data_IF_374140454550
#
_entry.id   IF_374140454550
#
_cell.length_a   1.000
_cell.length_b   1.000
_cell.length_c   1.000
_cell.angle_alpha   90.00
_cell.angle_beta   90.00
_cell.angle_gamma   90.00
#
_symmetry.space_group_name_H-M   'P 1'
#
loop_
_entity.id
_entity.type
_entity.pdbx_description
1 polymer ?
#
# COMPACT_ATOMS: atom_id res chain seq x y z
N UNK A 1 -23.90 -25.75 37.86
CA UNK A 1 -25.32 -25.75 36.75
C UNK A 1 -24.85 -24.90 35.24
N UNK A 2 -24.82 -25.69 34.46
CA UNK A 2 -23.53 -25.17 33.07
C UNK A 2 -24.93 -24.80 31.52
N UNK A 3 -24.79 -23.67 31.20
CA UNK A 3 -25.67 -23.02 30.10
C UNK A 3 -24.71 -23.24 29.14
N UNK A 4 -24.13 -24.03 28.22
CA UNK A 4 -23.39 -24.24 26.84
C UNK A 4 -24.67 -23.37 25.98
N UNK A 5 -24.32 -22.50 25.68
CA UNK A 5 -24.92 -22.19 23.90
C UNK A 5 -24.28 -22.05 23.40
N UNK A 6 -24.71 -23.44 22.68
CA UNK A 6 -24.57 -23.98 20.74
C UNK A 6 -25.17 -22.79 19.94
N UNK A 7 -23.95 -21.73 19.54
CA UNK A 7 -24.22 -20.52 18.46
C UNK A 7 -22.42 -20.48 18.07
N UNK A 8 -22.13 -21.46 17.51
CA UNK A 8 -20.93 -20.93 16.16
C UNK A 8 -21.34 -21.31 15.03
N UNK A 9 -22.55 -22.21 14.40
CA UNK A 9 -22.77 -22.50 13.31
C UNK A 9 -23.51 -22.34 12.34
N UNK A 10 -24.73 -21.28 12.93
CA UNK A 10 -24.87 -20.77 12.00
C UNK A 10 -24.72 -19.05 11.81
N UNK A 11 -23.68 -18.38 12.32
CA UNK A 11 -23.15 -17.44 12.13
C UNK A 11 -22.15 -17.37 11.20
N UNK A 12 -21.17 -18.88 11.08
CA UNK A 12 -20.20 -18.56 9.52
C UNK A 12 -21.30 -19.39 8.48
N UNK A 13 -22.45 -19.70 8.58
CA UNK A 13 -23.22 -20.06 7.55
C UNK A 13 -23.82 -19.07 6.79
N UNK A 14 -24.38 -18.15 7.66
CA UNK A 14 -24.82 -17.12 6.75
C UNK A 14 -23.63 -16.23 6.26
N UNK A 15 -22.20 -15.95 6.92
CA UNK A 15 -21.50 -15.06 6.51
C UNK A 15 -20.72 -15.27 4.97
N UNK A 16 -21.01 -16.99 5.17
CA UNK A 16 -20.76 -17.52 3.83
C UNK A 16 -21.43 -17.16 2.62
N UNK A 17 -22.98 -17.25 2.79
CA UNK A 17 -24.41 -17.19 1.86
C UNK A 17 -23.55 -15.62 1.32
N UNK A 18 -23.73 -15.04 2.58
CA UNK A 18 -23.37 -13.17 2.05
C UNK A 18 -22.37 -13.00 1.09
N UNK A 19 -21.15 -13.75 1.91
CA UNK A 19 -20.21 -13.28 0.98
C UNK A 19 -20.09 -14.30 -0.73
N UNK A 20 -20.96 -15.29 -0.82
CA UNK A 20 -21.15 -15.90 -2.25
C UNK A 20 -22.06 -15.09 -3.37
N UNK A 21 -22.96 -14.38 -2.15
CA UNK A 21 -24.16 -13.31 -3.09
C UNK A 21 -23.71 -12.00 -3.40
N UNK A 22 -22.58 -11.40 -2.39
CA UNK A 22 -22.28 -10.70 -2.41
C UNK A 22 -20.92 -10.51 -4.18
N UNK A 23 -20.15 -11.81 -3.78
CA UNK A 23 -19.55 -11.90 -5.03
C UNK A 23 -20.07 -11.88 -6.26
N UNK A 24 -21.47 -13.06 -6.03
CA UNK A 24 -22.33 -13.24 -7.03
C UNK A 24 -22.57 -11.73 -7.86
N UNK A 25 -22.81 -10.67 -6.96
CA UNK A 25 -23.47 -9.55 -7.27
C UNK A 25 -22.47 -8.78 -8.03
N UNK A 26 -21.49 -8.74 -7.69
CA UNK A 26 -20.43 -8.20 -7.97
C UNK A 26 -19.67 -8.61 -9.01
N UNK A 27 -20.27 -9.75 -9.62
CA UNK A 27 -19.57 -10.45 -10.55
C UNK A 27 -20.77 -10.22 -11.79
N UNK A 28 -21.93 -10.23 -11.57
CA UNK A 28 -23.23 -10.72 -12.35
C UNK A 28 -22.92 -8.23 -12.46
N UNK A 29 -22.55 -7.75 -12.20
CA UNK A 29 -22.63 -6.15 -12.34
C UNK A 29 -20.99 -6.48 -13.11
N UNK A 30 -20.10 -6.48 -12.96
CA UNK A 30 -18.95 -6.45 -13.48
C UNK A 30 -19.26 -7.09 -15.31
N UNK A 31 -20.03 -8.69 -15.03
CA UNK A 31 -20.17 -9.03 -16.40
C UNK A 31 -21.19 -8.21 -17.30
N UNK A 32 -22.23 -7.94 -16.64
CA UNK A 32 -23.22 -6.70 -17.59
C UNK A 32 -22.18 -5.66 -17.95
N UNK A 33 -21.53 -4.96 -17.00
CA UNK A 33 -20.24 -4.24 -17.88
C UNK A 33 -19.79 -4.26 -18.96
N UNK A 34 -19.07 -5.15 -18.72
CA UNK A 34 -18.33 -6.15 -19.79
C UNK A 34 -19.41 -6.57 -21.45
N UNK A 35 -20.54 -7.00 -21.32
CA UNK A 35 -21.45 -7.06 -22.15
C UNK A 35 -21.52 -5.38 -23.20
N UNK A 36 -22.08 -4.61 -22.47
CA UNK A 36 -22.24 -3.24 -22.52
C UNK A 36 -20.90 -3.04 -23.35
N UNK A 37 -19.38 -3.00 -22.51
CA UNK A 37 -18.39 -2.47 -23.56
C UNK A 37 -18.08 -3.25 -24.83
N UNK A 38 -18.61 -4.42 -25.35
CA UNK A 38 -19.02 -4.74 -26.70
C UNK A 38 -19.15 -4.60 -27.61
N UNK A 39 -19.90 -3.27 -27.55
CA UNK A 39 -20.30 -2.59 -28.86
C UNK A 39 -19.64 -1.48 -29.17
N UNK A 40 -18.58 -1.87 -30.29
CA UNK A 40 -17.59 -1.98 -30.87
C UNK A 40 -16.52 -0.61 -30.26
N UNK A 41 -15.74 -1.33 -29.30
CA UNK A 41 -14.74 -0.89 -28.85
C UNK A 41 -13.46 -0.38 -30.28
N UNK A 42 -14.05 0.38 -31.13
CA UNK A 42 -12.59 1.23 -31.43
C UNK A 42 -12.03 1.72 -30.28
N UNK A 43 -10.91 1.03 -30.71
CA UNK A 43 -9.58 1.22 -30.15
C UNK A 43 -9.39 2.83 -30.99
N UNK A 44 -9.51 3.67 -29.68
CA UNK A 44 -8.99 4.96 -30.06
C UNK A 44 -7.85 4.82 -30.61
N UNK A 45 -7.29 4.90 -31.63
CA UNK A 45 -6.60 5.49 -31.95
C UNK A 45 -5.60 6.11 -31.28
N UNK A 46 -4.56 5.88 -30.13
CA UNK A 46 -4.44 7.11 -29.19
C UNK A 46 -3.39 7.96 -29.98
N UNK A 47 -3.86 8.41 -30.82
CA UNK A 47 -2.67 9.36 -31.76
C UNK A 47 -2.49 9.75 -30.52
N UNK A 48 -0.76 10.03 -30.07
CA UNK A 48 0.82 10.13 -30.14
C UNK A 48 1.08 9.10 -29.92
N UNK A 49 2.04 8.67 -30.35
CA UNK A 49 3.11 8.04 -30.41
C UNK A 49 3.94 9.19 -28.76
N UNK A 50 3.77 10.23 -28.42
CA UNK A 50 4.47 11.06 -27.77
C UNK A 50 3.17 10.91 -26.34
N UNK A 51 2.31 10.12 -25.95
CA UNK A 51 1.97 9.91 -24.69
C UNK A 51 2.73 9.54 -23.84
N UNK A 52 3.07 7.88 -24.32
CA UNK A 52 4.19 7.17 -23.76
C UNK A 52 5.50 8.08 -23.58
N UNK A 53 6.19 8.28 -22.38
CA UNK A 53 7.05 8.77 -22.20
C UNK A 53 7.61 7.65 -21.99
N UNK A 54 8.62 7.16 -23.25
CA UNK A 54 9.88 6.09 -23.15
C UNK A 54 10.92 6.30 -22.26
N UNK A 55 10.49 6.43 -21.02
CA UNK A 55 11.80 6.29 -20.03
C UNK A 55 11.93 5.36 -19.84
N UNK A 56 12.10 3.89 -20.27
CA UNK A 56 11.98 2.52 -19.75
C UNK A 56 13.18 2.49 -20.94
N UNK A 57 14.39 1.91 -20.60
CA UNK A 57 15.72 1.34 -21.55
C UNK A 57 15.49 -0.21 -21.68
N UNK A 58 15.12 -0.64 -22.88
CA UNK A 58 14.32 -2.22 -23.01
C UNK A 58 15.64 -2.82 -22.98
N UNK A 59 17.23 -2.45 -23.57
CA UNK A 59 18.29 -3.06 -23.10
C UNK A 59 18.96 -3.02 -21.94
N UNK A 60 18.20 -2.38 -20.90
CA UNK A 60 18.66 -2.47 -19.37
C UNK A 60 17.62 -3.68 -18.82
N UNK A 61 16.53 -4.28 -19.33
CA UNK A 61 15.65 -5.16 -18.98
C UNK A 61 16.48 -6.34 -18.74
N UNK A 62 17.02 -7.14 -17.84
CA UNK A 62 18.14 -8.20 -17.64
C UNK A 62 17.19 -9.66 -18.21
N UNK A 63 18.00 -10.36 -18.65
CA UNK A 63 17.55 -11.47 -19.12
C UNK A 63 17.41 -12.41 -17.99
N UNK A 64 15.93 -13.28 -17.86
CA UNK A 64 16.01 -14.11 -16.86
C UNK A 64 15.13 -13.55 -15.74
N UNK A 65 14.10 -12.61 -16.04
CA UNK A 65 13.29 -12.21 -14.61
C UNK A 65 12.61 -13.29 -14.42
N UNK A 66 12.92 -13.66 -12.99
CA UNK A 66 11.72 -14.19 -12.40
C UNK A 66 10.11 -13.23 -11.67
N UNK A 67 10.71 -12.25 -11.57
CA UNK A 67 9.17 -11.20 -11.61
C UNK A 67 9.53 -9.98 -11.71
N UNK A 68 8.44 -9.64 -12.05
CA UNK A 68 7.77 -8.09 -12.83
C UNK A 68 7.31 -7.56 -11.28
N UNK A 69 7.63 -6.37 -11.03
CA UNK A 69 6.75 -5.69 -10.38
C UNK A 69 6.56 -4.40 -10.34
N UNK A 70 5.29 -3.78 -10.73
CA UNK A 70 4.79 -2.69 -11.22
C UNK A 70 4.45 -1.89 -10.05
N UNK A 71 5.25 -0.49 -10.47
CA UNK A 71 5.26 0.66 -8.82
C UNK A 71 6.28 0.32 -8.06
N UNK A 72 7.11 1.30 -7.57
CA UNK A 72 7.77 1.50 -6.65
C UNK A 72 7.04 2.34 -5.16
N UNK A 73 5.92 1.86 -5.04
CA UNK A 73 4.95 2.03 -3.45
C UNK A 73 5.54 1.31 -2.96
N UNK A 74 5.38 1.71 -1.50
CA UNK A 74 5.97 0.42 -0.10
C UNK A 74 5.24 -1.01 -0.20
N UNK A 75 3.94 -1.12 -1.28
CA UNK A 75 3.59 -2.85 -1.27
C UNK A 75 4.95 -3.31 -2.46
N UNK A 76 4.98 -2.38 -3.85
CA UNK A 76 6.27 -2.77 -4.39
C UNK A 76 7.35 -3.67 -4.19
N UNK A 77 7.77 -2.37 -3.42
CA UNK A 77 9.02 -2.31 -2.65
C UNK A 77 9.61 -3.63 -1.71
N UNK A 78 8.11 -3.60 -0.93
CA UNK A 78 8.43 -4.85 0.22
C UNK A 78 8.53 -5.79 -0.71
N UNK A 79 7.42 -6.50 -1.99
CA UNK A 79 7.24 -7.48 -2.52
C UNK A 79 9.13 -7.85 -3.31
N UNK A 80 9.41 -6.92 -3.69
CA UNK A 80 10.30 -7.15 -4.26
C UNK A 80 11.38 -7.34 -3.57
N UNK A 81 11.51 -6.51 -2.78
CA UNK A 81 12.78 -6.75 -1.36
C UNK A 81 12.60 -8.12 -1.19
N UNK A 82 11.75 -8.68 -0.65
CA UNK A 82 11.37 -10.23 -0.46
C UNK A 82 11.91 -10.94 -1.23
N UNK A 83 11.09 -11.03 -2.19
CA UNK A 83 11.67 -11.96 -3.34
C UNK A 83 12.91 -11.95 -3.70
N UNK A 84 13.69 -10.49 -3.55
CA UNK A 84 15.04 -10.52 -4.13
C UNK A 84 16.00 -11.27 -3.05
N UNK A 85 15.42 -10.86 -1.85
CA UNK A 85 16.11 -11.74 -0.58
C UNK A 85 16.10 -13.26 -0.77
N UNK A 86 14.70 -13.66 -1.01
CA UNK A 86 14.84 -15.36 -1.62
C UNK A 86 15.37 -15.22 -2.87
N UNK A 87 16.82 -14.84 -3.25
CA UNK A 87 17.16 -15.21 -4.15
C UNK A 87 17.15 -14.96 -5.77
N UNK A 88 15.36 -14.14 -5.71
CA UNK A 88 15.22 -13.93 -7.57
C UNK A 88 15.28 -12.78 -8.29
N UNK A 89 15.39 -12.90 -8.84
CA UNK A 89 15.85 -11.84 -10.10
C UNK A 89 14.45 -11.11 -10.40
N UNK A 90 14.08 -9.77 -9.62
CA UNK A 90 13.21 -9.02 -9.99
C UNK A 90 13.47 -7.92 -10.62
N UNK A 91 12.35 -7.35 -11.64
CA UNK A 91 12.25 -6.38 -12.57
C UNK A 91 11.42 -5.30 -11.61
N UNK A 92 11.36 -4.46 -11.02
CA UNK A 92 10.92 -3.17 -10.50
C UNK A 92 10.65 -2.15 -11.40
N UNK A 93 10.07 -1.56 -11.94
CA UNK A 93 8.98 -0.30 -13.11
C UNK A 93 8.55 1.01 -12.41
N UNK A 94 8.88 1.58 -12.20
CA UNK A 94 8.42 3.10 -12.00
C UNK A 94 8.63 3.80 -13.05
N UNK A 95 7.14 4.64 -13.04
CA UNK A 95 6.99 5.45 -14.10
C UNK A 95 7.48 7.05 -13.46
N UNK A 96 8.38 7.32 -12.29
CA UNK A 96 8.64 8.63 -11.82
C UNK A 96 9.92 8.08 -11.54
N UNK A 97 10.40 9.39 -11.50
CA UNK A 97 12.12 9.68 -11.47
C UNK A 97 12.89 9.40 -10.29
N UNK A 98 12.25 8.87 -9.26
CA UNK A 98 12.20 8.69 -7.87
C UNK A 98 11.42 7.42 -7.02
N UNK A 99 11.86 6.69 -6.80
CA UNK A 99 11.17 5.84 -6.10
C UNK A 99 10.54 6.16 -4.52
N UNK A 100 9.51 5.30 -4.52
CA UNK A 100 8.84 5.39 -2.98
C UNK A 100 7.44 5.72 -2.73
N UNK A 101 6.39 6.16 -4.38
CA UNK A 101 5.64 6.27 -4.76
C UNK A 101 5.21 7.85 -3.64
N UNK A 102 3.87 7.57 -2.79
CA UNK A 102 3.45 8.22 -1.85
C UNK A 102 4.53 8.54 -1.12
N UNK A 103 5.87 7.36 -0.75
CA UNK A 103 6.40 7.70 0.62
C UNK A 103 8.03 8.00 0.10
N UNK A 104 7.77 8.72 -1.16
CA UNK A 104 8.81 9.02 -1.49
C UNK A 104 9.15 11.01 -0.73
N UNK A 105 10.70 11.06 -0.94
CA UNK A 105 11.41 12.20 -0.47
C UNK A 105 11.98 13.16 -1.74
N UNK A 106 11.75 14.44 -1.57
CA UNK A 106 12.62 15.71 -2.51
C UNK A 106 12.87 16.57 -1.61
N UNK A 107 14.08 16.90 -2.31
CA UNK A 107 15.12 18.31 -1.69
C UNK A 107 15.04 19.16 -2.23
N UNK A 108 14.50 20.36 -1.51
CA UNK A 108 14.12 21.75 -2.08
C UNK A 108 14.95 22.75 -1.03
N UNK A 109 15.75 23.44 -1.82
CA UNK A 109 16.19 24.52 -0.99
C UNK A 109 17.24 24.22 0.32
N UNK A 110 18.06 22.40 0.07
CA UNK A 110 18.82 21.74 1.01
C UNK A 110 17.83 21.26 1.86
N UNK A 111 16.58 21.24 2.10
CA UNK A 111 15.94 20.66 3.12
C UNK A 111 14.96 18.95 2.54
N UNK A 112 15.38 18.40 3.44
CA UNK A 112 14.07 17.07 2.39
C UNK A 112 12.91 17.39 2.97
N UNK A 113 12.26 17.10 1.96
CA UNK A 113 10.67 17.37 2.12
C UNK A 113 10.13 15.73 1.58
N UNK A 114 8.68 15.36 2.69
CA UNK A 114 8.31 14.32 2.58
C UNK A 114 7.11 14.12 1.67
N UNK A 115 6.42 13.29 1.11
CA UNK A 115 4.98 13.85 0.56
C UNK A 115 3.98 13.19 1.35
N UNK A 116 3.71 12.15 2.46
CA UNK A 116 2.76 11.61 2.94
C UNK A 116 3.50 10.16 4.44
N UNK A 117 4.49 10.13 4.28
CA UNK A 117 4.76 9.55 6.08
C UNK A 117 5.21 9.98 6.87
N UNK A 118 4.61 10.15 8.56
CA UNK A 118 4.76 11.12 9.06
C UNK A 118 4.74 10.38 10.20
N UNK A 119 4.41 9.52 10.69
CA UNK A 119 4.69 8.63 12.17
C UNK A 119 3.97 6.98 11.38
N UNK A 120 4.67 6.13 11.74
CA UNK A 120 4.60 4.53 11.87
C UNK A 120 3.79 4.02 12.98
N UNK A 121 2.63 3.51 13.70
CA UNK A 121 2.15 3.17 14.16
C UNK A 121 1.92 1.57 14.67
N UNK A 122 1.64 0.81 15.96
CA UNK A 122 1.78 -0.22 15.35
C UNK A 122 2.72 -0.96 16.34
N UNK A 123 2.92 -0.14 17.55
CA UNK A 123 3.95 -1.26 18.71
C UNK A 123 5.54 -0.91 17.80
N UNK A 124 6.35 -0.57 17.30
CA UNK A 124 6.80 -0.27 16.62
C UNK A 124 8.32 -0.75 17.42
N UNK A 125 8.04 0.11 18.08
CA UNK A 125 9.09 0.11 19.65
C UNK A 125 9.94 -1.72 20.26
N UNK A 126 8.23 -2.58 20.20
CA UNK A 126 8.65 -3.20 20.60
C UNK A 126 8.96 -4.39 19.06
N UNK A 127 10.16 -4.90 19.36
CA UNK A 127 10.54 -5.83 18.68
C UNK A 127 9.79 -7.64 18.61
N UNK A 128 9.51 -7.67 19.45
CA UNK A 128 7.92 -8.83 19.08
C UNK A 128 6.85 -8.57 18.71
N UNK A 129 6.44 -7.37 18.10
CA UNK A 129 5.56 -7.33 17.18
C UNK A 129 5.31 -7.29 16.02
N UNK A 130 4.25 -8.39 15.51
CA UNK A 130 4.19 -8.57 14.06
C UNK A 130 5.06 -7.11 13.00
N UNK A 131 4.38 -6.12 13.12
CA UNK A 131 4.82 -4.77 12.21
C UNK A 131 6.44 -4.48 12.50
N UNK A 132 7.42 -4.70 13.54
CA UNK A 132 8.47 -4.85 13.62
C UNK A 132 9.39 -5.74 12.83
N UNK A 133 8.61 -7.41 13.44
CA UNK A 133 9.34 -8.21 12.29
C UNK A 133 9.41 -8.14 10.85
N UNK A 134 8.50 -7.70 10.38
CA UNK A 134 8.61 -7.50 8.89
C UNK A 134 9.12 -6.46 8.56
N UNK A 135 9.12 -5.11 9.20
CA UNK A 135 9.87 -3.66 8.81
C UNK A 135 11.48 -4.26 9.04
N UNK A 136 11.78 -4.97 10.51
CA UNK A 136 13.59 -6.08 10.50
C UNK A 136 14.07 -6.70 9.17
N UNK A 137 12.77 -7.59 8.67
CA UNK A 137 13.62 -8.29 7.94
C UNK A 137 13.30 -7.77 6.37
N UNK A 138 12.65 -7.01 5.61
CA UNK A 138 12.76 -5.95 4.80
C UNK A 138 13.74 -5.12 4.41
N UNK A 139 14.01 -4.71 5.71
CA UNK A 139 15.52 -3.54 5.89
C UNK A 139 16.58 -4.13 6.45
N UNK A 140 16.62 -5.21 6.30
CA UNK A 140 17.77 -6.13 7.06
C UNK A 140 18.13 -5.26 8.62
N UNK A 141 17.02 -4.97 9.40
CA UNK A 141 17.16 -4.32 10.27
C UNK A 141 17.87 -2.66 10.12
N UNK A 142 17.89 -2.10 8.83
CA UNK A 142 18.69 -0.92 8.55
C UNK A 142 18.18 0.05 9.38
N UNK A 143 16.93 0.29 9.84
CA UNK A 143 15.66 0.92 10.34
C UNK A 143 15.85 1.47 11.60
N UNK A 144 16.80 2.60 12.10
CA UNK A 144 16.40 2.96 13.54
C UNK A 144 15.19 3.43 13.85
N UNK A 145 14.81 3.09 15.16
CA UNK A 145 13.58 3.56 15.57
C UNK A 145 13.59 4.79 16.51
N UNK A 146 13.13 5.82 16.55
CA UNK A 146 12.66 6.51 17.28
C UNK A 146 11.27 6.86 17.89
N UNK A 147 10.91 6.87 19.40
CA UNK A 147 9.76 6.92 19.87
C UNK A 147 8.98 8.08 19.91
N UNK A 148 8.43 8.36 19.46
CA UNK A 148 7.80 9.75 19.57
C UNK A 148 7.14 9.88 20.77
N UNK A 149 6.74 11.55 21.44
CA UNK A 149 6.29 11.90 23.10
C UNK A 149 4.93 10.71 22.94
N UNK A 150 4.75 10.72 24.27
CA UNK A 150 3.06 10.24 24.59
C UNK A 150 1.97 11.47 24.22
N UNK A 151 2.35 12.20 23.81
CA UNK A 151 1.70 13.11 23.22
C UNK A 151 2.46 13.60 22.29
N UNK A 152 1.67 13.58 20.77
CA UNK A 152 2.92 14.18 19.75
C UNK A 152 1.57 15.23 18.88
N UNK A 153 0.32 14.89 19.10
CA UNK A 153 -0.57 16.30 18.13
C UNK A 153 -0.94 16.53 18.76
N UNK A 154 -1.48 17.91 19.41
CA UNK A 154 -2.37 18.79 20.24
C UNK A 154 -3.39 19.85 19.37
N UNK A 155 -4.64 19.57 19.38
CA UNK A 155 -5.18 20.51 19.26
C UNK A 155 -5.63 21.77 20.44
N UNK A 156 -5.67 23.03 20.09
CA UNK A 156 -5.09 24.13 20.73
C UNK A 156 -6.67 24.96 20.51
N UNK A 157 -7.75 25.05 21.20
CA UNK A 157 -8.84 25.62 20.68
C UNK A 157 -8.72 27.18 21.72
N UNK A 158 -8.70 28.12 21.13
CA UNK A 158 -8.87 29.81 21.77
C UNK A 158 -10.36 30.15 21.74
N UNK A 159 -10.67 30.29 22.74
CA UNK A 159 -11.80 31.69 22.78
C UNK A 159 -11.20 32.60 23.64
N UNK A 160 -11.35 34.14 23.02
CA UNK A 160 -10.66 35.29 23.77
C UNK A 160 -9.22 34.54 24.76
N UNK A 161 -9.49 34.98 25.75
CA UNK A 161 -7.76 34.96 26.73
C UNK A 161 -7.97 33.39 26.92
N UNK A 162 -9.37 32.53 26.89
CA UNK A 162 -8.69 31.31 27.01
C UNK A 162 -8.42 30.37 26.11
N UNK A 163 -7.57 29.24 26.71
CA UNK A 163 -6.68 28.77 25.65
C UNK A 163 -6.66 27.23 26.47
N UNK A 164 -7.71 26.17 25.65
CA UNK A 164 -7.52 24.96 26.13
C UNK A 164 -7.01 23.78 25.13
N UNK A 165 -6.72 22.94 25.54
CA UNK A 165 -5.67 21.54 24.56
C UNK A 165 -6.20 20.36 25.22
N UNK A 166 -5.90 19.88 23.99
CA UNK A 166 -6.39 18.28 23.22
C UNK A 166 -5.43 17.68 22.84
N UNK A 167 -5.00 16.88 23.98
CA UNK A 167 -3.81 16.13 23.14
C UNK A 167 -5.02 14.72 22.28
N UNK A 168 -4.55 14.71 21.14
CA UNK A 168 -5.26 13.81 19.92
C UNK A 168 -4.33 11.92 20.09
#
# INVERSE_FOLDING_TARGET
>A
MQIILEYPIIYQSVCFAWGLFGTYILWKTWSKRKTEKNGKEEIAEIGNENIIRQGFRINAVPENVDMIVIGSGIAGLTVASIMAQEGKKVLLLEQHDVIGGNTHTFKEKGFDFETGLHYIGGRIGKKTSNLRKHFDCITKNGVEWEKMDDVYDLVIIRDGENCEQYPM
#
